data_IF_328989559016
#
_entry.id   IF_328989559016
#
_cell.length_a   1.000
_cell.length_b   1.000
_cell.length_c   1.000
_cell.angle_alpha   90.00
_cell.angle_beta   90.00
_cell.angle_gamma   90.00
#
_symmetry.space_group_name_H-M   'P 1'
#
loop_
_entity.id
_entity.type
_entity.pdbx_description
1 polymer ?
#
# COMPACT_ATOMS: atom_id res chain seq x y z
N UNK A 1 -8.49 16.38 27.35
CA UNK A 1 -7.12 15.89 26.90
C UNK A 1 -6.48 15.11 26.97
N UNK A 2 -6.10 14.25 28.16
CA UNK A 2 -5.29 13.11 28.30
C UNK A 2 -5.75 11.93 27.56
N UNK A 3 -6.99 11.74 27.83
CA UNK A 3 -7.78 10.44 27.06
C UNK A 3 -7.60 10.55 25.90
N UNK A 4 -8.32 11.46 24.94
CA UNK A 4 -8.25 11.72 23.66
C UNK A 4 -6.80 11.80 22.79
N UNK A 5 -5.84 12.30 23.42
CA UNK A 5 -4.23 12.37 22.49
C UNK A 5 -3.95 10.83 22.57
N UNK A 6 -4.52 9.81 24.41
CA UNK A 6 -4.01 8.75 23.95
C UNK A 6 -5.03 7.97 22.96
N UNK A 7 -5.86 8.05 23.12
CA UNK A 7 -6.86 7.40 21.68
C UNK A 7 -6.71 8.00 20.46
N UNK A 8 -6.12 9.01 20.03
CA UNK A 8 -5.49 9.11 19.06
C UNK A 8 -4.38 8.29 18.50
N UNK A 9 -2.97 8.62 19.18
CA UNK A 9 -2.12 7.49 19.53
C UNK A 9 -1.92 6.11 19.44
N UNK A 10 -2.90 5.25 19.91
CA UNK A 10 -3.37 4.30 19.67
C UNK A 10 -3.63 4.30 18.49
N UNK A 11 -4.43 5.05 17.89
CA UNK A 11 -5.23 4.65 16.51
C UNK A 11 -4.20 4.46 15.36
N UNK A 12 -2.92 5.70 15.29
CA UNK A 12 -1.90 6.24 14.99
C UNK A 12 -1.05 4.86 15.10
N UNK A 13 -0.50 4.19 16.18
CA UNK A 13 -0.02 3.19 16.15
C UNK A 13 -0.89 2.23 15.58
N UNK A 14 -1.89 1.71 15.91
CA UNK A 14 -2.53 0.81 14.76
C UNK A 14 -2.34 1.09 13.20
N UNK A 15 -2.61 2.38 13.45
CA UNK A 15 -2.37 2.45 11.21
C UNK A 15 -0.85 2.52 10.99
N UNK A 16 -0.08 2.85 11.85
CA UNK A 16 1.46 2.62 11.47
C UNK A 16 1.56 1.01 11.79
N UNK A 17 1.20 -0.02 12.57
CA UNK A 17 1.31 -1.37 12.36
C UNK A 17 0.56 -2.10 11.10
N UNK A 18 -0.67 -1.48 10.62
CA UNK A 18 -0.87 -1.99 9.37
C UNK A 18 -0.28 -1.42 8.11
N UNK A 19 0.26 -0.29 8.37
CA UNK A 19 1.33 0.22 6.62
C UNK A 19 2.84 -0.84 7.17
N UNK A 20 3.21 -1.31 8.53
CA UNK A 20 4.40 -1.70 8.75
C UNK A 20 4.43 -3.36 7.77
N UNK A 21 2.88 -4.24 7.98
CA UNK A 21 2.19 -5.47 7.75
C UNK A 21 1.77 -5.10 6.09
N UNK A 22 1.76 -3.93 5.58
CA UNK A 22 1.59 -3.91 4.03
C UNK A 22 2.55 -3.98 3.82
N UNK A 23 3.79 -3.10 4.15
CA UNK A 23 5.72 -2.94 3.87
C UNK A 23 5.67 -4.37 3.83
N UNK A 24 5.95 -5.48 4.87
CA UNK A 24 6.59 -6.75 4.82
C UNK A 24 5.94 -7.35 3.50
N UNK A 25 4.36 -7.30 3.71
CA UNK A 25 3.62 -7.98 2.13
C UNK A 25 3.94 -7.25 0.88
N UNK A 26 4.44 -6.23 0.58
CA UNK A 26 5.22 -5.74 -0.17
C UNK A 26 6.54 -6.12 -0.47
N UNK A 27 7.25 -6.27 0.61
CA UNK A 27 8.71 -7.32 0.64
C UNK A 27 8.60 -8.41 -0.32
N UNK A 28 7.25 -9.09 0.64
CA UNK A 28 7.62 -10.42 0.06
C UNK A 28 7.40 -10.64 -1.24
N UNK A 29 6.54 -10.05 -1.73
CA UNK A 29 5.97 -9.59 -3.29
C UNK A 29 7.59 -9.30 -4.52
N UNK A 30 8.20 -7.78 -3.69
CA UNK A 30 9.24 -8.00 -4.55
C UNK A 30 10.38 -9.03 -4.31
N UNK A 31 10.23 -9.56 -3.03
CA UNK A 31 11.20 -11.25 -3.63
C UNK A 31 10.83 -12.12 -4.39
N UNK A 32 9.60 -12.40 -4.37
CA UNK A 32 8.90 -13.60 -5.18
C UNK A 32 9.11 -12.94 -6.78
N UNK A 33 8.63 -11.61 -6.80
CA UNK A 33 9.11 -10.92 -7.99
C UNK A 33 10.59 -10.94 -8.94
N UNK A 34 11.88 -10.68 -8.43
CA UNK A 34 12.82 -10.87 -8.21
C UNK A 34 13.11 -12.37 -8.78
N UNK A 35 12.47 -13.40 -8.24
CA UNK A 35 12.74 -15.26 -7.86
C UNK A 35 12.21 -15.14 -9.41
N UNK A 36 11.15 -14.79 -9.35
CA UNK A 36 10.23 -14.81 -11.50
C UNK A 36 11.04 -14.36 -12.26
N UNK A 37 11.73 -13.06 -11.77
CA UNK A 37 12.85 -12.57 -13.20
C UNK A 37 14.29 -13.30 -13.22
N UNK A 38 14.59 -14.15 -12.13
CA UNK A 38 15.89 -15.07 -12.22
C UNK A 38 15.28 -16.44 -12.89
N UNK A 39 14.10 -16.85 -12.73
CA UNK A 39 13.59 -17.71 -13.49
C UNK A 39 12.84 -17.66 -14.70
N UNK A 40 13.00 -17.01 -15.96
CA UNK A 40 12.83 -16.34 -16.68
C UNK A 40 13.92 -16.63 -17.48
N UNK A 41 13.56 -17.90 -18.48
CA UNK A 41 14.73 -18.14 -19.62
C UNK A 41 15.56 -16.88 -20.02
N UNK A 42 16.88 -16.90 -20.14
CA UNK A 42 17.56 -16.50 -20.70
C UNK A 42 17.20 -16.47 -22.45
N UNK A 43 16.78 -17.33 -22.98
CA UNK A 43 16.68 -17.62 -24.38
C UNK A 43 15.34 -18.35 -24.75
N UNK A 44 14.55 -18.02 -25.69
CA UNK A 44 13.47 -18.59 -26.02
C UNK A 44 11.94 -18.83 -24.93
N UNK A 45 11.82 -17.21 -24.02
CA UNK A 45 10.59 -17.37 -23.25
C UNK A 45 9.40 -17.96 -24.14
N UNK A 46 8.69 -19.28 -23.17
CA UNK A 46 7.62 -19.90 -24.43
C UNK A 46 6.31 -18.57 -23.70
N UNK A 47 6.23 -17.64 -24.48
CA UNK A 47 5.28 -16.64 -23.76
C UNK A 47 3.86 -16.77 -24.93
N UNK A 48 3.92 -18.15 -25.51
CA UNK A 48 3.09 -18.86 -26.10
C UNK A 48 2.53 -17.72 -27.64
N UNK A 49 3.45 -16.97 -28.04
CA UNK A 49 3.62 -15.53 -28.97
C UNK A 49 3.16 -14.75 -28.64
N UNK A 50 2.63 -14.41 -29.66
CA UNK A 50 2.11 -12.69 -29.66
C UNK A 50 0.68 -12.99 -28.73
N UNK A 51 -0.16 -13.45 -28.47
CA UNK A 51 -1.20 -13.28 -27.78
C UNK A 51 -1.01 -13.40 -26.32
N UNK A 52 0.04 -14.92 -26.05
CA UNK A 52 0.45 -14.55 -24.21
C UNK A 52 0.86 -13.42 -23.77
N UNK A 53 2.53 -12.75 -24.86
CA UNK A 53 2.56 -11.39 -24.39
C UNK A 53 1.47 -10.10 -24.51
N UNK A 54 0.90 -10.18 -25.68
CA UNK A 54 -0.53 -9.27 -25.37
C UNK A 54 -0.90 -9.56 -23.96
N UNK A 55 -1.21 -10.61 -23.54
CA UNK A 55 -2.26 -11.40 -22.58
C UNK A 55 -1.44 -10.67 -21.18
N UNK A 56 0.10 -11.06 -20.86
CA UNK A 56 0.64 -10.74 -19.84
C UNK A 56 0.74 -9.55 -19.81
N UNK A 57 0.99 -8.55 -20.65
CA UNK A 57 1.36 -7.09 -20.25
C UNK A 57 -0.13 -6.47 -20.33
N UNK A 58 -1.30 -6.82 -20.30
CA UNK A 58 -2.68 -6.43 -19.97
C UNK A 58 -2.60 -6.47 -18.17
N UNK A 59 -2.31 -7.77 -17.94
CA UNK A 59 -2.23 -8.48 -16.72
C UNK A 59 -1.15 -7.52 -15.98
N UNK A 60 0.23 -7.13 -16.38
CA UNK A 60 0.87 -6.16 -15.49
C UNK A 60 0.00 -4.70 -15.28
N UNK A 61 -0.36 -4.36 -16.71
CA UNK A 61 -0.99 -2.78 -16.32
C UNK A 61 -2.02 -2.91 -15.65
N UNK A 62 -2.93 -4.07 -15.47
CA UNK A 62 -3.77 -4.18 -14.46
C UNK A 62 -3.45 -4.08 -12.92
N UNK A 63 -2.33 -4.78 -12.95
CA UNK A 63 -2.14 -4.85 -11.52
C UNK A 63 -0.96 -4.19 -11.31
N UNK A 64 -0.42 -2.93 -12.06
CA UNK A 64 0.04 -1.85 -11.69
C UNK A 64 -1.61 -0.53 -11.39
N UNK A 65 -2.44 -0.73 -12.00
CA UNK A 65 -3.63 0.24 -12.12
C UNK A 65 -4.05 -0.06 -10.63
N UNK A 66 -3.89 -1.31 -10.25
CA UNK A 66 -4.47 -1.71 -8.85
C UNK A 66 -4.00 -1.15 -7.86
N UNK A 67 -2.58 -0.95 -7.52
CA UNK A 67 -1.86 -1.18 -7.13
C UNK A 67 -1.63 0.69 -6.64
N UNK A 68 -1.81 0.77 -7.68
CA UNK A 68 -2.05 3.15 -7.58
C UNK A 68 -3.15 2.80 -7.04
N UNK A 69 -4.26 2.48 -7.40
CA UNK A 69 -5.44 3.16 -6.65
C UNK A 69 -5.36 2.69 -5.07
N UNK A 70 -4.96 1.05 -4.49
CA UNK A 70 -5.05 1.02 -3.03
C UNK A 70 -4.06 1.93 -2.54
N UNK A 71 -3.04 2.43 -3.13
CA UNK A 71 -2.04 3.60 -2.67
C UNK A 71 -2.96 5.32 -2.39
N UNK A 72 -3.62 5.35 -3.04
CA UNK A 72 -4.28 6.33 -3.16
C UNK A 72 -5.78 6.49 -1.92
N UNK A 73 -6.38 4.81 -2.05
CA UNK A 73 -7.31 4.86 -0.71
C UNK A 73 -6.61 4.80 0.53
N UNK A 74 -5.52 4.49 0.63
CA UNK A 74 -4.06 4.68 2.04
C UNK A 74 -4.25 5.78 2.49
N UNK A 75 -3.52 6.79 1.25
CA UNK A 75 -3.50 7.86 1.70
C UNK A 75 -4.40 8.81 2.02
N UNK A 76 -5.49 8.72 1.17
CA UNK A 76 -7.12 9.29 2.16
C UNK A 76 -7.28 8.74 3.56
N UNK A 77 -7.00 7.23 3.60
CA UNK A 77 -7.54 7.11 4.92
C UNK A 77 -6.37 7.52 6.03
N UNK A 78 -5.22 7.83 5.46
CA UNK A 78 -4.05 8.81 6.30
C UNK A 78 -4.73 10.29 6.51
N UNK A 79 -5.17 10.72 5.40
CA UNK A 79 -5.61 12.33 5.58
C UNK A 79 -7.00 12.19 6.37
N UNK A 80 -7.57 11.40 6.30
CA UNK A 80 -8.71 11.72 7.23
C UNK A 80 -8.45 11.06 8.83
N UNK A 81 -7.26 10.63 9.07
CA UNK A 81 -7.10 10.55 10.38
C UNK A 81 -6.31 11.16 11.16
N UNK A 82 -4.87 11.99 9.85
CA UNK A 82 -4.70 13.25 10.24
C UNK A 82 -5.45 14.62 10.76
N UNK A 83 -6.70 14.58 10.03
CA UNK A 83 -8.03 15.59 10.11
C UNK A 83 -8.03 15.45 11.40
N UNK A 84 -8.59 14.63 11.69
CA UNK A 84 -9.35 14.19 13.17
C UNK A 84 -8.47 14.57 14.22
N UNK A 85 -6.19 14.38 14.14
CA UNK A 85 -5.98 14.54 15.13
C UNK A 85 -5.65 16.40 15.03
N UNK A 86 -5.71 17.22 14.05
CA UNK A 86 -5.32 18.19 13.75
C UNK A 86 -6.74 19.00 14.52
N UNK A 87 -7.85 18.58 14.18
CA UNK A 87 -9.04 19.18 14.89
C UNK A 87 -9.19 18.82 16.43
N UNK A 88 -8.89 17.93 16.98
CA UNK A 88 -8.77 17.54 18.26
C UNK A 88 -7.47 18.90 18.74
N UNK A 89 -6.26 18.70 18.23
CA UNK A 89 -5.45 19.83 18.62
C UNK A 89 -5.54 20.97 18.54
N UNK A 90 -6.87 21.40 18.14
CA UNK A 90 -7.12 22.76 17.35
C UNK A 90 -8.31 23.44 18.40
N UNK A 91 -8.70 22.20 19.61
CA UNK A 91 -9.65 22.57 20.07
C UNK A 91 -9.53 23.81 20.92
N UNK A 92 -9.69 24.87 21.21
CA UNK A 92 -9.50 26.29 22.08
C UNK A 92 -10.13 25.64 23.55
N UNK A 93 -8.99 25.44 24.53
CA UNK A 93 -9.53 24.91 26.03
C UNK A 93 -10.66 26.32 26.63
N UNK A 94 -11.33 26.36 26.52
CA UNK A 94 -12.47 26.56 26.84
C UNK A 94 -12.98 25.65 28.45
N UNK A 95 -12.64 26.55 29.25
CA UNK A 95 -12.64 26.28 30.98
C UNK A 95 -13.82 24.83 30.95
#
# INVERSE_FOLDING_TARGET
MQNLLTEVAVHLSHSHQHMARIMDAKRQVAVRMSQMVTALPDMHPELNGLDGLLEGSADVTKNIIAYVVGLADMHDALADSLEQIVKAANIPDEE
#
